data_IF_595418615214
#
_entry.id   IF_595418615214
#
_cell.length_a   1.000
_cell.length_b   1.000
_cell.length_c   1.000
_cell.angle_alpha   90.00
_cell.angle_beta   90.00
_cell.angle_gamma   90.00
#
_symmetry.space_group_name_H-M   'P 1'
#
loop_
_entity.id
_entity.type
_entity.pdbx_description
1 polymer ?
#
# COMPACT_ATOMS: atom_id res chain seq x y z
N UNK A 1 13.87 -7.13 -16.93
CA UNK A 1 13.46 -8.58 -16.17
C UNK A 1 12.92 -8.40 -14.70
N UNK A 2 11.78 -7.49 -14.01
CA UNK A 2 11.12 -8.08 -13.18
C UNK A 2 10.68 -9.39 -13.17
N UNK A 3 10.87 -10.30 -12.81
CA UNK A 3 10.16 -11.47 -12.73
C UNK A 3 10.16 -12.21 -11.82
N UNK A 4 8.75 -11.94 -10.65
CA UNK A 4 8.27 -12.35 -9.49
C UNK A 4 7.22 -11.67 -9.58
N UNK A 5 6.06 -12.48 -9.66
CA UNK A 5 4.81 -11.97 -9.05
C UNK A 5 4.65 -11.81 -7.42
N UNK A 6 5.37 -10.83 -7.53
CA UNK A 6 5.15 -10.12 -5.99
C UNK A 6 3.73 -10.26 -5.54
N UNK A 7 3.68 -11.05 -4.19
CA UNK A 7 2.26 -11.22 -3.92
C UNK A 7 2.44 -9.94 -3.74
N UNK A 8 0.73 -9.64 -4.20
CA UNK A 8 0.35 -8.23 -4.24
C UNK A 8 -0.22 -7.97 -2.72
N UNK A 9 0.76 -6.64 -2.05
CA UNK A 9 -0.36 -6.31 -0.44
C UNK A 9 -1.53 -6.01 -0.56
N UNK A 10 -2.20 -6.72 0.20
CA UNK A 10 -3.64 -6.54 0.54
C UNK A 10 -4.10 -5.49 1.86
N UNK A 11 -2.47 -5.55 2.50
CA UNK A 11 -2.77 -5.07 4.04
C UNK A 11 -1.92 -3.82 4.14
N UNK A 12 -1.60 -2.56 5.39
CA UNK A 12 -0.63 -2.03 4.87
C UNK A 12 0.48 -2.55 5.71
N UNK A 13 0.54 -3.57 6.66
CA UNK A 13 1.18 -3.77 7.33
C UNK A 13 2.58 -4.72 6.11
N UNK A 14 1.65 -5.33 5.15
CA UNK A 14 2.45 -6.19 4.06
C UNK A 14 3.47 -5.20 3.17
N UNK A 15 3.20 -3.52 3.33
CA UNK A 15 3.75 -2.68 2.29
C UNK A 15 5.50 -2.35 3.50
N UNK A 16 6.41 -3.22 3.58
CA UNK A 16 6.82 -3.38 4.88
C UNK A 16 8.06 -2.70 3.28
N UNK A 17 9.33 -2.53 4.44
CA UNK A 17 10.92 -2.06 3.34
C UNK A 17 11.38 -2.58 2.53
N UNK A 18 11.14 -4.11 2.76
CA UNK A 18 11.84 -5.88 2.25
C UNK A 18 10.78 -5.16 0.92
N UNK A 19 9.92 -5.77 0.66
CA UNK A 19 8.71 -5.60 -0.47
C UNK A 19 8.97 -4.16 -1.28
N UNK A 20 8.62 -3.38 -0.56
CA UNK A 20 9.29 -1.82 -1.42
C UNK A 20 10.61 -1.86 -1.49
N UNK A 21 11.06 -2.55 -1.08
CA UNK A 21 12.98 -2.34 -1.76
C UNK A 21 12.80 -3.34 -2.97
N UNK A 22 12.09 -4.50 -3.30
CA UNK A 22 11.83 -5.34 -4.41
C UNK A 22 11.07 -4.39 -5.30
N UNK A 23 10.40 -4.20 -5.20
CA UNK A 23 9.30 -3.29 -6.50
C UNK A 23 9.61 -2.11 -6.55
N UNK A 24 10.31 -1.29 -5.76
CA UNK A 24 10.84 0.51 -6.36
C UNK A 24 12.10 -0.18 -7.13
N UNK A 25 13.07 -1.44 -6.73
CA UNK A 25 14.07 -1.34 -7.14
C UNK A 25 15.48 -0.40 -6.75
N UNK A 26 14.89 0.21 -5.45
CA UNK A 26 16.03 0.82 -4.51
C UNK A 26 15.75 0.38 -3.52
N UNK A 27 16.79 0.62 -2.58
CA UNK A 27 17.02 0.16 -1.13
C UNK A 27 16.39 1.14 -0.54
N UNK A 28 15.14 0.68 -0.13
CA UNK A 28 14.29 1.14 1.10
C UNK A 28 14.55 0.39 2.62
N UNK A 29 15.04 1.36 3.60
CA UNK A 29 15.54 1.02 5.15
C UNK A 29 14.26 1.46 6.20
N UNK A 30 13.16 2.18 5.55
CA UNK A 30 12.10 2.30 6.95
C UNK A 30 10.78 2.93 6.14
N UNK A 31 9.62 2.59 6.02
CA UNK A 31 8.62 2.95 6.07
C UNK A 31 7.49 3.37 7.42
N UNK A 32 7.40 4.36 6.95
CA UNK A 32 5.98 4.93 8.46
C UNK A 32 5.02 5.00 7.42
N UNK A 33 3.69 4.18 7.53
CA UNK A 33 2.67 4.50 7.16
C UNK A 33 2.09 5.41 7.85
N UNK A 34 1.18 6.69 6.95
CA UNK A 34 0.02 7.24 7.59
C UNK A 34 -1.28 7.25 6.62
N UNK A 35 -2.34 6.80 7.64
CA UNK A 35 -3.45 6.48 6.94
C UNK A 35 -3.98 8.15 6.37
N UNK A 36 -4.49 8.12 5.83
CA UNK A 36 -4.96 9.48 4.72
C UNK A 36 -6.60 9.74 3.90
N UNK A 37 -7.03 11.05 3.99
CA UNK A 37 -8.32 10.75 3.25
C UNK A 37 -9.59 10.12 4.08
N UNK A 38 -9.80 9.67 4.91
CA UNK A 38 -10.29 9.24 6.00
C UNK A 38 -11.29 9.76 5.85
N UNK A 39 -12.62 9.16 5.27
CA UNK A 39 -14.36 9.27 5.82
C UNK A 39 -14.26 10.07 4.14
N UNK A 40 -13.37 10.48 3.67
CA UNK A 40 -13.57 11.68 2.06
C UNK A 40 -14.29 10.71 1.27
N UNK A 41 -15.02 9.59 1.40
CA UNK A 41 -15.48 8.66 -0.32
C UNK A 41 -14.79 7.63 -0.83
N UNK A 42 -13.41 7.69 -0.77
CA UNK A 42 -12.68 7.14 -1.68
C UNK A 42 -12.88 5.56 -1.56
N UNK A 43 -13.11 4.35 -3.04
CA UNK A 43 -13.41 3.49 -3.00
C UNK A 43 -11.95 2.50 -2.83
N UNK A 44 -11.24 3.42 -1.69
CA UNK A 44 -10.15 2.61 -1.40
C UNK A 44 -9.26 2.88 -0.12
N UNK A 45 -8.59 2.16 0.65
CA UNK A 45 -7.69 2.76 1.32
C UNK A 45 -6.85 3.33 1.15
N UNK A 46 -6.53 4.60 1.81
CA UNK A 46 -5.07 5.75 1.24
C UNK A 46 -4.23 5.37 2.00
N UNK A 47 -3.25 5.38 2.21
CA UNK A 47 -2.01 5.44 2.99
C UNK A 47 -0.97 6.28 2.54
N UNK A 48 -0.71 7.56 2.81
CA UNK A 48 0.82 8.09 2.76
C UNK A 48 2.33 7.63 3.14
N UNK A 49 2.87 6.64 2.77
CA UNK A 49 4.24 5.85 3.37
C UNK A 49 5.38 7.04 3.24
N UNK A 50 5.55 7.56 4.04
CA UNK A 50 6.54 8.25 4.68
C UNK A 50 8.12 6.88 4.30
N UNK A 51 9.23 7.37 3.33
CA UNK A 51 10.03 6.00 2.88
C UNK A 51 11.35 6.38 3.45
N UNK A 52 12.32 5.54 4.28
CA UNK A 52 13.78 6.02 4.08
C UNK A 52 14.60 4.98 3.33
N UNK A 53 16.12 5.69 2.92
CA UNK A 53 16.90 4.46 2.33
C UNK A 53 17.79 5.50 1.73
N UNK A 54 18.59 4.94 0.39
CA UNK A 54 19.63 5.87 -0.45
C UNK A 54 19.12 6.59 -1.07
N UNK A 55 19.87 7.70 -1.43
CA UNK A 55 19.38 8.89 -2.22
C UNK A 55 18.53 8.77 -3.30
N UNK A 56 18.31 8.05 -3.61
CA UNK A 56 17.51 7.48 -5.11
C UNK A 56 16.13 6.97 -4.40
N UNK A 57 15.68 6.75 -3.11
CA UNK A 57 14.14 6.69 -2.91
C UNK A 57 13.68 7.94 -2.45
N UNK A 58 12.06 7.71 -3.35
CA UNK A 58 11.59 8.78 -2.74
C UNK A 58 10.67 9.09 -1.82
N UNK A 59 10.91 10.11 -0.97
CA UNK A 59 10.76 10.76 0.12
C UNK A 59 9.45 10.24 0.34
N UNK A 60 8.24 10.20 -0.08
CA UNK A 60 6.56 8.99 -0.12
C UNK A 60 6.26 8.79 -1.80
N UNK A 61 5.18 7.59 -0.82
CA UNK A 61 4.42 7.02 -2.33
C UNK A 61 3.28 7.23 -1.65
N UNK A 62 2.06 7.30 -2.43
CA UNK A 62 0.59 6.64 -1.96
C UNK A 62 0.25 5.60 -2.16
N UNK A 63 -0.27 4.21 -1.19
CA UNK A 63 -0.59 2.97 -1.01
C UNK A 63 -1.59 3.11 -1.50
N UNK A 64 -2.47 2.46 -2.46
CA UNK A 64 -3.91 2.25 -2.48
C UNK A 64 -4.67 1.38 -2.39
N UNK A 65 -5.34 0.96 -1.48
CA UNK A 65 -5.70 -0.76 -0.67
C UNK A 65 -6.80 -0.82 -1.23
N UNK A 66 -7.40 -2.40 -1.19
CA UNK A 66 -8.56 -2.63 -1.11
C UNK A 66 -9.27 -2.05 0.17
N UNK A 67 -10.92 -1.16 -0.03
CA UNK A 67 -11.27 -0.63 0.96
C UNK A 67 -11.88 -2.15 1.23
N UNK A 68 -11.58 -1.57 2.76
CA UNK A 68 -12.54 -2.63 4.25
C UNK A 68 -13.38 -1.82 4.48
N UNK A 69 -14.48 -1.44 3.27
CA UNK A 69 -15.95 -0.94 3.45
C UNK A 69 -17.21 -2.21 3.69
N UNK A 70 -17.63 -1.69 4.83
CA UNK A 70 -19.05 -2.49 4.91
C UNK A 70 -19.93 -2.57 4.12
N UNK A 71 -19.58 -1.48 3.14
CA UNK A 71 -20.55 -1.82 1.91
C UNK A 71 -19.67 -2.64 0.91
N UNK A 72 -18.60 -2.98 0.72
CA UNK A 72 -17.58 -4.06 0.23
C UNK A 72 -18.50 -5.54 0.81
N UNK A 73 -18.26 -5.86 2.04
CA UNK A 73 -18.71 -6.73 3.09
C UNK A 73 -20.35 -6.76 2.49
N UNK A 74 -20.94 -5.98 2.60
CA UNK A 74 -22.35 -6.25 2.33
C UNK A 74 -22.51 -6.47 0.49
N UNK A 75 -21.59 -6.08 -0.40
CA UNK A 75 -21.76 -6.58 -1.18
C UNK A 75 -21.17 -7.69 -1.75
N UNK A 76 -20.55 -8.14 -1.35
CA UNK A 76 -20.10 -9.65 -1.46
C UNK A 76 -20.95 -10.70 -0.38
N UNK A 77 -21.59 -10.04 0.56
CA UNK A 77 -22.24 -10.95 1.25
C UNK A 77 -24.01 -10.81 0.35
N UNK A 78 -24.11 -9.85 -0.62
CA UNK A 78 -24.94 -10.21 -1.91
C UNK A 78 -24.62 -10.55 -3.16
N UNK A 79 -23.76 -11.15 -3.20
CA UNK A 79 -23.26 -12.60 -3.86
C UNK A 79 -21.98 -11.33 -5.38
N UNK A 80 -21.78 -10.15 -5.00
CA UNK A 80 -21.03 -9.43 -5.99
C UNK A 80 -19.45 -9.62 -5.72
#
# INVERSE_FOLDING_TARGET
>A
MISATAEVPSTVEELDAEWLTRVLGVTVTGVRAEQIAVGSGFSSLLYRLHLTGDASVPGSVIAKLPAQSEARIAMEMMGG
#
